data_IF_941289910055
#
_entry.id   IF_941289910055
#
_cell.length_a   1.000
_cell.length_b   1.000
_cell.length_c   1.000
_cell.angle_alpha   90.00
_cell.angle_beta   90.00
_cell.angle_gamma   90.00
#
_symmetry.space_group_name_H-M   'P 1'
#
loop_
_entity.id
_entity.type
_entity.pdbx_description
1 polymer ?
#
# COMPACT_ATOMS: atom_id res chain seq x y z
N UNK A 1 -59.69 61.99 -43.26
CA UNK A 1 -58.58 61.90 -43.35
C UNK A 1 -57.36 61.78 -42.12
N UNK A 2 -56.84 60.58 -41.89
CA UNK A 2 -55.77 59.28 -42.85
C UNK A 2 -56.77 58.36 -42.24
N UNK A 3 -56.60 57.63 -43.62
CA UNK A 3 -56.33 56.38 -43.89
C UNK A 3 -55.86 55.40 -43.06
N UNK A 4 -56.42 54.50 -42.54
CA UNK A 4 -55.71 53.06 -42.45
C UNK A 4 -55.62 52.05 -42.87
N UNK A 5 -54.42 51.78 -43.40
CA UNK A 5 -54.43 51.20 -44.44
C UNK A 5 -54.63 49.67 -44.21
N UNK A 6 -55.77 49.10 -44.88
CA UNK A 6 -55.88 47.20 -44.62
C UNK A 6 -54.97 46.57 -45.40
N UNK A 7 -54.53 46.00 -44.77
CA UNK A 7 -53.71 44.80 -45.44
C UNK A 7 -53.17 44.13 -44.34
N UNK A 8 -54.41 43.21 -44.10
CA UNK A 8 -54.52 41.98 -43.43
C UNK A 8 -55.14 40.63 -44.83
N UNK A 9 -54.56 40.83 -45.56
CA UNK A 9 -54.73 39.71 -46.68
C UNK A 9 -53.57 39.49 -47.62
N UNK A 10 -52.72 39.32 -47.79
CA UNK A 10 -51.50 38.48 -48.35
C UNK A 10 -50.87 37.53 -47.98
N UNK A 11 -51.30 37.25 -47.06
CA UNK A 11 -50.82 35.37 -46.54
C UNK A 11 -51.69 34.56 -47.30
N UNK A 12 -51.52 33.90 -48.33
CA UNK A 12 -51.94 32.84 -48.76
C UNK A 12 -52.16 31.81 -47.78
N UNK A 13 -53.44 31.27 -47.45
CA UNK A 13 -53.00 29.70 -46.72
C UNK A 13 -52.20 29.02 -46.01
N UNK A 14 -51.42 28.63 -47.59
CA UNK A 14 -50.25 28.08 -47.58
C UNK A 14 -48.93 28.59 -46.81
N UNK A 15 -48.71 30.17 -46.84
CA UNK A 15 -48.20 30.81 -45.78
C UNK A 15 -47.92 30.87 -44.53
N UNK A 16 -49.60 30.91 -44.46
CA UNK A 16 -49.90 31.04 -42.89
C UNK A 16 -49.13 29.56 -42.19
N UNK A 17 -50.38 28.87 -42.84
CA UNK A 17 -49.53 26.79 -42.86
C UNK A 17 -47.69 26.81 -42.13
N UNK A 18 -47.04 27.63 -43.16
CA UNK A 18 -45.66 27.27 -43.15
C UNK A 18 -45.02 28.20 -42.15
N UNK A 19 -45.85 29.27 -41.85
CA UNK A 19 -44.96 29.72 -40.83
C UNK A 19 -45.70 29.57 -39.32
N UNK A 20 -46.97 28.82 -39.27
CA UNK A 20 -47.39 28.01 -37.81
C UNK A 20 -46.35 26.79 -37.79
N UNK A 21 -46.34 25.97 -38.53
CA UNK A 21 -45.55 24.55 -38.99
C UNK A 21 -43.82 25.30 -38.05
N UNK A 22 -43.58 26.33 -38.92
CA UNK A 22 -42.04 26.42 -38.26
C UNK A 22 -41.95 27.33 -36.94
N UNK A 23 -43.19 28.27 -36.55
CA UNK A 23 -43.29 28.49 -35.10
C UNK A 23 -43.29 27.21 -34.07
N UNK A 24 -44.09 25.93 -34.69
CA UNK A 24 -44.36 25.33 -33.43
C UNK A 24 -42.62 24.81 -33.57
N UNK A 25 -42.00 24.03 -34.62
CA UNK A 25 -40.59 23.47 -34.56
C UNK A 25 -39.99 24.17 -33.62
N UNK A 26 -40.08 25.63 -33.76
CA UNK A 26 -39.06 26.19 -32.91
C UNK A 26 -39.44 26.17 -31.81
N UNK A 27 -40.65 25.87 -30.81
CA UNK A 27 -41.21 25.88 -29.82
C UNK A 27 -40.57 24.46 -29.50
N UNK A 28 -40.39 23.36 -29.93
CA UNK A 28 -39.39 21.99 -29.99
C UNK A 28 -38.41 22.24 -29.20
N UNK A 29 -37.79 22.78 -30.35
CA UNK A 29 -36.02 23.09 -30.17
C UNK A 29 -35.90 24.12 -28.50
N UNK A 30 -36.81 24.97 -28.59
CA UNK A 30 -36.84 25.94 -27.63
C UNK A 30 -37.04 25.16 -26.39
N UNK A 31 -38.09 23.97 -25.89
CA UNK A 31 -38.13 22.79 -24.89
C UNK A 31 -36.84 22.04 -24.87
N UNK A 32 -36.43 22.07 -26.03
CA UNK A 32 -35.26 20.52 -25.89
C UNK A 32 -33.93 21.34 -25.62
N UNK A 33 -33.77 22.48 -25.93
CA UNK A 33 -32.64 23.21 -25.47
C UNK A 33 -32.76 23.77 -23.75
N UNK A 34 -34.15 23.69 -23.48
CA UNK A 34 -34.20 24.11 -21.96
C UNK A 34 -34.02 23.00 -21.08
N UNK A 35 -34.17 21.53 -21.51
CA UNK A 35 -34.02 20.47 -20.64
C UNK A 35 -32.94 20.21 -21.14
N UNK A 36 -31.56 20.45 -21.93
CA UNK A 36 -30.29 19.90 -22.25
C UNK A 36 -29.62 21.02 -21.68
N UNK A 37 -29.72 22.46 -21.06
CA UNK A 37 -29.43 23.32 -20.40
C UNK A 37 -29.61 24.12 -19.40
N UNK A 38 -30.44 23.09 -18.03
CA UNK A 38 -31.30 23.48 -16.76
C UNK A 38 -30.42 24.29 -16.29
N UNK A 39 -29.18 24.24 -16.07
CA UNK A 39 -28.19 25.54 -15.29
C UNK A 39 -27.81 26.89 -15.98
N UNK A 40 -28.71 27.18 -17.23
CA UNK A 40 -28.55 27.96 -17.51
C UNK A 40 -30.48 29.30 -18.34
N UNK A 41 -29.98 30.43 -17.55
CA UNK A 41 -30.97 31.47 -17.41
C UNK A 41 -32.19 31.10 -18.98
N UNK A 42 -31.41 31.32 -19.82
CA UNK A 42 -32.19 31.74 -21.11
C UNK A 42 -31.59 30.59 -22.47
N UNK A 43 -31.47 30.03 -23.23
CA UNK A 43 -31.40 29.10 -24.43
C UNK A 43 -30.80 30.26 -25.20
N UNK A 44 -29.29 29.54 -26.04
CA UNK A 44 -28.92 30.72 -27.01
C UNK A 44 -29.08 30.88 -28.12
N UNK A 45 -29.53 32.47 -27.89
CA UNK A 45 -30.15 33.01 -29.14
C UNK A 45 -29.32 32.61 -30.35
N UNK A 46 -29.99 32.23 -31.67
CA UNK A 46 -29.90 31.50 -32.43
C UNK A 46 -30.83 32.72 -33.42
N UNK A 47 -29.87 32.82 -34.72
CA UNK A 47 -30.82 33.64 -36.01
C UNK A 47 -32.04 32.20 -36.47
N UNK A 48 -33.46 33.06 -36.39
CA UNK A 48 -34.65 32.31 -36.90
C UNK A 48 -34.47 32.25 -38.60
N UNK A 49 -33.77 31.39 -38.74
CA UNK A 49 -33.87 31.37 -40.27
C UNK A 49 -33.62 29.96 -40.37
N UNK A 50 -34.70 29.06 -41.96
CA UNK A 50 -34.73 27.86 -41.89
C UNK A 50 -33.65 27.08 -42.14
N UNK A 51 -32.79 27.28 -42.27
CA UNK A 51 -32.03 26.57 -42.48
C UNK A 51 -31.19 26.10 -40.94
N UNK A 52 -30.89 27.00 -39.93
CA UNK A 52 -31.16 26.85 -38.74
C UNK A 52 -31.54 26.05 -37.82
N UNK A 53 -32.82 26.47 -38.02
CA UNK A 53 -34.20 25.25 -37.64
C UNK A 53 -33.93 23.92 -38.25
N UNK A 54 -33.38 23.98 -39.59
CA UNK A 54 -33.31 22.51 -40.31
C UNK A 54 -31.97 21.83 -39.30
N UNK A 55 -31.18 22.47 -39.44
CA UNK A 55 -30.31 21.90 -38.00
C UNK A 55 -30.01 21.59 -37.08
N UNK A 56 -31.22 22.46 -35.84
CA UNK A 56 -31.40 22.17 -35.08
C UNK A 56 -32.25 20.81 -34.53
N UNK A 57 -33.19 20.83 -35.55
CA UNK A 57 -33.79 19.45 -35.81
C UNK A 57 -33.21 18.10 -36.14
N UNK A 58 -32.02 18.38 -36.87
CA UNK A 58 -31.53 17.18 -37.39
C UNK A 58 -30.79 16.80 -35.98
N UNK A 59 -29.86 17.86 -35.49
CA UNK A 59 -29.31 17.35 -34.05
C UNK A 59 -30.26 17.29 -32.68
N UNK A 60 -31.07 17.70 -32.55
CA UNK A 60 -32.43 17.35 -31.60
C UNK A 60 -32.62 15.72 -31.69
N UNK A 61 -32.61 15.42 -32.98
CA UNK A 61 -33.63 13.98 -33.55
C UNK A 61 -31.99 13.14 -33.53
N UNK A 62 -31.04 13.62 -33.87
CA UNK A 62 -29.71 12.61 -33.44
C UNK A 62 -29.33 12.41 -32.40
N UNK A 63 -29.22 13.39 -31.07
CA UNK A 63 -29.11 13.85 -30.04
C UNK A 63 -30.24 12.71 -28.97
N UNK A 64 -31.46 12.35 -29.38
CA UNK A 64 -32.58 11.34 -28.78
C UNK A 64 -32.56 10.24 -29.24
N UNK A 65 -31.99 10.03 -30.19
CA UNK A 65 -31.45 8.61 -30.95
C UNK A 65 -30.25 8.12 -29.99
N UNK A 66 -29.12 8.90 -29.79
CA UNK A 66 -28.34 8.52 -29.09
C UNK A 66 -28.49 8.63 -27.03
N UNK A 67 -29.55 8.93 -27.16
CA UNK A 67 -30.00 8.91 -25.61
C UNK A 67 -30.50 7.81 -25.48
N UNK A 68 -31.35 7.16 -26.56
CA UNK A 68 -32.54 6.00 -26.74
C UNK A 68 -31.31 5.01 -26.54
N UNK A 69 -30.18 5.04 -27.90
CA UNK A 69 -29.22 3.89 -27.98
C UNK A 69 -28.55 3.69 -26.39
N UNK A 70 -28.27 4.88 -25.49
CA UNK A 70 -27.43 4.71 -24.47
C UNK A 70 -28.49 4.18 -23.41
N UNK A 71 -29.58 4.47 -23.27
CA UNK A 71 -30.46 3.87 -22.51
C UNK A 71 -30.49 2.20 -22.86
N UNK A 72 -30.50 2.19 -23.93
CA UNK A 72 -30.84 0.49 -24.52
C UNK A 72 -29.23 -0.46 -23.93
N UNK A 73 -28.38 0.06 -24.42
CA UNK A 73 -27.21 -0.03 -23.62
C UNK A 73 -26.86 -0.30 -22.08
N UNK A 74 -27.26 0.41 -21.30
CA UNK A 74 -27.18 0.49 -20.29
C UNK A 74 -28.91 -0.88 -19.58
N UNK A 75 -29.47 -0.60 -20.00
CA UNK A 75 -30.44 -1.61 -19.80
C UNK A 75 -29.94 -3.35 -20.09
N UNK A 76 -29.17 -3.27 -21.46
CA UNK A 76 -28.69 -4.71 -21.66
C UNK A 76 -27.64 -4.84 -20.95
N UNK A 77 -26.34 -4.14 -20.54
CA UNK A 77 -25.78 -4.24 -19.60
C UNK A 77 -26.06 -4.49 -17.74
N UNK A 78 -27.16 -4.13 -17.74
CA UNK A 78 -27.69 -4.30 -16.19
C UNK A 78 -28.64 -5.78 -16.26
N UNK A 79 -28.67 -6.00 -17.40
CA UNK A 79 -29.75 -7.14 -17.45
C UNK A 79 -28.60 -8.44 -17.57
N UNK A 80 -27.24 -8.08 -18.61
CA UNK A 80 -26.37 -8.89 -18.61
C UNK A 80 -25.42 -9.45 -17.54
N UNK A 81 -25.51 -8.31 -16.82
CA UNK A 81 -24.70 -8.40 -15.29
C UNK A 81 -25.62 -9.05 -14.25
N UNK A 82 -27.06 -8.84 -14.16
CA UNK A 82 -27.92 -9.39 -13.53
C UNK A 82 -28.23 -11.24 -14.32
N UNK A 83 -27.94 -11.53 -15.20
CA UNK A 83 -28.35 -13.37 -15.51
C UNK A 83 -27.17 -13.46 -15.71
N UNK A 84 -25.64 -12.89 -15.67
CA UNK A 84 -24.70 -13.59 -15.58
C UNK A 84 -24.46 -14.25 -13.54
N UNK A 85 -24.10 -15.59 -13.79
CA UNK A 85 -24.91 -16.18 -12.67
C UNK A 85 -23.51 -16.17 -11.77
N UNK A 86 -23.63 -15.51 -10.69
CA UNK A 86 -22.66 -15.10 -9.55
C UNK A 86 -22.20 -16.78 -9.20
N UNK A 87 -20.96 -16.81 -9.92
CA UNK A 87 -20.64 -17.78 -9.23
C UNK A 87 -19.82 -18.08 -7.85
N UNK A 88 -20.36 -18.85 -7.64
CA UNK A 88 -20.31 -18.66 -5.65
C UNK A 88 -19.67 -20.37 -5.41
N UNK A 89 -19.41 -20.62 -6.24
CA UNK A 89 -18.06 -21.28 -6.30
C UNK A 89 -16.69 -20.74 -6.57
N UNK A 90 -16.26 -20.19 -5.20
CA UNK A 90 -14.97 -19.58 -5.55
C UNK A 90 -13.78 -20.20 -5.84
N UNK A 91 -13.17 -19.60 -7.33
CA UNK A 91 -12.26 -19.93 -7.62
C UNK A 91 -11.34 -20.30 -6.61
N UNK A 92 -10.27 -21.48 -7.65
CA UNK A 92 -9.01 -22.06 -6.66
C UNK A 92 -8.47 -20.41 -6.26
N UNK A 93 -8.39 -19.28 -7.24
CA UNK A 93 -7.64 -18.48 -7.86
C UNK A 93 -8.29 -17.11 -6.12
N UNK A 94 -9.63 -17.33 -6.22
CA UNK A 94 -10.25 -16.79 -5.17
C UNK A 94 -10.08 -17.14 -3.89
N UNK A 95 -10.10 -18.35 -3.41
CA UNK A 95 -9.25 -18.83 -2.12
C UNK A 95 -7.87 -18.69 -1.97
N UNK A 96 -7.40 -18.69 -3.29
CA UNK A 96 -6.03 -18.30 -2.73
C UNK A 96 -5.75 -17.15 -2.45
N UNK A 97 -6.29 -16.15 -3.03
CA UNK A 97 -6.29 -14.66 -2.97
C UNK A 97 -7.22 -14.28 -1.43
N UNK A 98 -8.00 -15.21 -1.19
CA UNK A 98 -8.42 -14.72 -0.11
C UNK A 98 -8.01 -15.51 1.15
N UNK A 99 -7.05 -16.32 0.81
CA UNK A 99 -5.61 -16.56 1.68
C UNK A 99 -4.68 -16.06 2.02
N UNK A 100 -3.95 -15.21 0.98
CA UNK A 100 -3.00 -14.23 1.12
C UNK A 100 -3.61 -13.47 1.57
N UNK A 101 -4.80 -12.64 1.34
CA UNK A 101 -5.55 -11.32 1.94
C UNK A 101 -5.47 -11.70 3.45
N UNK A 102 -6.17 -12.60 3.92
CA UNK A 102 -6.12 -12.89 5.85
C UNK A 102 -4.45 -13.25 6.05
N UNK A 103 -3.42 -13.78 4.97
CA UNK A 103 -2.12 -13.85 5.61
C UNK A 103 -1.87 -12.16 6.12
N UNK A 104 -2.20 -10.95 5.11
CA UNK A 104 -1.51 -10.35 5.36
C UNK A 104 -1.40 -9.32 6.56
N UNK A 105 -0.43 -8.78 7.18
CA UNK A 105 -0.26 -8.13 8.54
C UNK A 105 -1.62 -6.71 7.92
N UNK A 106 -1.79 -6.02 9.05
CA UNK A 106 -2.63 -4.79 9.26
C UNK A 106 -1.93 -4.07 8.18
N UNK A 107 -0.60 -3.02 7.97
CA UNK A 107 0.05 -2.48 7.32
C UNK A 107 0.12 -3.00 6.38
N UNK A 108 0.23 -3.96 5.52
CA UNK A 108 0.48 -4.72 4.85
C UNK A 108 -1.25 -4.13 3.61
N UNK A 109 -2.46 -4.87 4.63
CA UNK A 109 -3.28 -4.27 4.21
C UNK A 109 -3.83 -2.38 3.27
N UNK A 110 -3.09 -1.51 4.42
CA UNK A 110 -3.32 -0.06 4.43
C UNK A 110 -2.42 0.21 3.32
N UNK A 111 -1.38 -0.79 3.27
CA UNK A 111 -0.43 -0.39 2.18
C UNK A 111 -0.79 -0.34 0.59
N UNK A 112 -1.55 -1.91 0.49
CA UNK A 112 -2.31 -2.16 -0.38
C UNK A 112 -3.07 -1.29 -1.11
N UNK A 113 -4.23 -0.76 -0.18
CA UNK A 113 -5.56 -0.26 -0.14
C UNK A 113 -5.09 1.52 -0.55
N UNK A 114 -3.88 1.72 0.05
CA UNK A 114 -3.01 3.41 -0.23
C UNK A 114 -2.91 3.12 -1.87
N UNK A 115 -1.83 1.92 -2.07
CA UNK A 115 -1.75 1.80 -3.62
C UNK A 115 -2.85 1.50 -4.53
N UNK A 116 -3.71 0.94 -4.37
CA UNK A 116 -4.75 0.77 -5.20
C UNK A 116 -5.40 2.56 -5.38
N UNK A 117 -5.61 3.39 -3.94
CA UNK A 117 -5.99 4.55 -4.71
C UNK A 117 -5.21 5.76 -5.26
N UNK A 118 -4.13 5.39 -4.99
CA UNK A 118 -3.05 5.97 -5.82
C UNK A 118 -2.94 5.75 -7.14
N UNK A 119 -3.26 4.17 -7.55
CA UNK A 119 -3.49 3.97 -9.00
C UNK A 119 -4.93 4.27 -9.67
N UNK A 120 -5.44 4.97 -9.18
CA UNK A 120 -6.86 5.58 -9.23
C UNK A 120 -6.29 7.30 -9.37
N UNK A 121 -5.57 7.76 -8.94
CA UNK A 121 -5.14 9.41 -8.78
C UNK A 121 -4.38 9.36 -9.87
N UNK A 122 -3.19 8.79 -9.79
CA UNK A 122 -2.15 8.63 -10.90
C UNK A 122 -2.13 7.83 -11.88
N UNK A 123 -2.39 8.59 -12.95
CA UNK A 123 -3.24 7.49 -14.38
C UNK A 123 -1.40 7.01 -15.11
N UNK A 124 -0.62 6.75 -14.05
CA UNK A 124 0.38 5.45 -14.33
C UNK A 124 0.22 3.68 -14.21
N UNK A 125 0.39 3.14 -14.93
CA UNK A 125 0.47 1.69 -15.24
C UNK A 125 1.37 1.24 -13.31
N UNK A 126 0.36 -0.18 -13.41
CA UNK A 126 0.45 -0.42 -11.65
C UNK A 126 2.04 -0.76 -11.02
N UNK A 127 2.55 -1.27 -11.86
CA UNK A 127 4.02 -1.77 -12.08
C UNK A 127 5.03 -0.54 -11.69
N UNK A 128 4.82 0.41 -12.35
CA UNK A 128 5.83 1.28 -12.09
C UNK A 128 5.30 2.94 -11.22
N UNK A 129 4.50 2.26 -10.25
CA UNK A 129 3.48 3.20 -9.25
C UNK A 129 4.73 3.27 -8.47
N UNK A 130 4.89 1.76 -7.63
CA UNK A 130 6.23 1.42 -6.33
C UNK A 130 7.44 2.41 -6.22
N UNK A 131 7.86 2.46 -7.51
CA UNK A 131 9.40 3.51 -7.99
C UNK A 131 8.70 5.00 -8.22
N UNK A 132 7.70 5.43 -8.39
CA UNK A 132 7.62 6.54 -8.29
C UNK A 132 7.27 7.23 -7.15
N UNK A 133 6.66 6.28 -6.17
CA UNK A 133 6.18 6.43 -4.74
C UNK A 133 7.82 6.72 -4.15
N UNK A 134 8.35 5.98 -4.08
CA UNK A 134 9.88 5.91 -3.63
C UNK A 134 11.16 7.33 -4.54
N UNK A 135 10.78 7.62 -5.31
CA UNK A 135 10.85 8.84 -6.05
C UNK A 135 10.85 9.68 -5.41
N UNK A 136 9.39 10.14 -5.61
CA UNK A 136 8.30 10.76 -4.76
C UNK A 136 8.99 10.89 -2.95
N UNK A 137 8.84 10.61 -2.65
CA UNK A 137 8.99 10.19 -1.22
C UNK A 137 10.75 10.63 -1.03
N UNK A 138 11.50 10.39 -1.62
CA UNK A 138 12.88 10.69 -1.91
C UNK A 138 13.28 11.66 -1.89
N UNK A 139 12.58 12.54 -2.99
CA UNK A 139 12.39 13.82 -3.14
C UNK A 139 11.95 14.99 -1.88
N UNK A 140 10.82 14.40 -1.58
CA UNK A 140 10.31 15.04 -0.45
C UNK A 140 11.06 14.95 0.54
N UNK A 141 11.66 14.15 1.21
CA UNK A 141 12.35 14.33 2.26
C UNK A 141 13.81 15.35 1.99
N UNK A 142 14.30 15.00 0.72
CA UNK A 142 15.50 15.79 0.00
C UNK A 142 14.97 17.26 0.19
N UNK A 143 13.67 17.22 0.19
CA UNK A 143 13.42 19.11 0.06
C UNK A 143 13.04 19.12 1.63
N UNK A 144 12.34 19.11 2.32
CA UNK A 144 12.21 18.62 3.93
C UNK A 144 13.20 19.04 4.41
N UNK A 145 14.35 18.17 4.23
CA UNK A 145 16.06 18.21 4.93
C UNK A 145 16.55 19.50 4.27
N UNK A 146 16.43 20.01 3.28
CA UNK A 146 16.98 21.56 2.75
C UNK A 146 16.28 22.75 3.29
N UNK A 147 14.59 22.43 3.45
CA UNK A 147 14.30 23.47 4.48
C UNK A 147 14.98 23.59 5.57
N UNK A 148 14.93 22.64 6.31
CA UNK A 148 15.45 22.58 7.83
C UNK A 148 17.05 23.18 7.83
N UNK A 149 17.43 23.02 6.89
CA UNK A 149 19.02 23.40 6.93
C UNK A 149 18.91 24.79 6.44
N UNK A 150 17.62 25.34 5.52
CA UNK A 150 17.74 26.71 5.06
C UNK A 150 17.63 27.74 6.55
N UNK A 151 16.25 27.17 7.12
CA UNK A 151 15.50 27.52 8.31
C UNK A 151 16.88 27.88 9.73
N UNK A 152 18.15 26.73 9.53
CA UNK A 152 19.14 26.74 10.64
C UNK A 152 20.16 27.97 9.73
N UNK A 153 20.33 28.15 8.47
CA UNK A 153 21.32 28.95 7.81
C UNK A 153 20.82 30.11 8.40
N UNK A 154 19.17 30.59 7.69
CA UNK A 154 18.72 31.70 8.39
C UNK A 154 18.53 32.70 9.70
N UNK A 155 18.55 31.59 10.90
CA UNK A 155 18.53 31.69 11.96
C UNK A 155 19.97 32.04 12.11
N UNK A 156 21.15 31.35 11.96
CA UNK A 156 22.65 31.88 12.20
C UNK A 156 23.20 33.04 11.66
N UNK A 157 22.53 33.71 9.96
CA UNK A 157 22.53 34.72 10.24
C UNK A 157 21.59 36.00 10.34
N UNK A 158 20.66 35.80 10.92
CA UNK A 158 19.75 36.82 11.43
C UNK A 158 20.74 37.00 12.58
N UNK A 159 21.35 35.87 13.75
CA UNK A 159 21.92 35.78 14.72
C UNK A 159 23.08 36.93 14.24
N UNK A 160 23.77 36.58 13.59
CA UNK A 160 25.14 37.24 13.16
C UNK A 160 24.54 38.89 12.52
N UNK A 161 23.98 39.04 12.00
CA UNK A 161 23.54 40.46 11.76
C UNK A 161 22.85 40.83 12.97
N UNK A 162 22.14 40.43 14.03
CA UNK A 162 21.91 41.21 15.34
C UNK A 162 22.98 41.51 15.96
N UNK A 163 24.02 40.44 15.80
CA UNK A 163 25.74 40.76 16.28
C UNK A 163 26.20 41.92 15.96
N UNK A 164 25.72 41.94 14.60
CA UNK A 164 26.82 43.37 14.00
C UNK A 164 25.95 44.28 14.30
N UNK A 165 24.77 44.61 14.54
CA UNK A 165 23.86 45.37 14.51
C UNK A 165 24.45 46.21 16.23
N UNK A 166 24.69 45.16 16.94
CA UNK A 166 25.23 45.72 18.27
C UNK A 166 26.65 46.11 18.13
N UNK A 167 27.51 45.65 17.65
CA UNK A 167 28.93 45.96 17.02
C UNK A 167 28.45 47.59 16.12
N UNK A 168 27.58 47.59 15.55
CA UNK A 168 27.87 49.25 15.26
C UNK A 168 27.02 50.32 16.09
N UNK A 169 27.78 50.94 16.14
CA UNK A 169 27.41 52.16 17.08
C UNK A 169 25.84 52.76 16.16
N UNK A 170 24.87 53.20 16.70
CA UNK A 170 23.49 53.97 15.90
C UNK A 170 24.37 55.37 15.69
N UNK A 171 24.11 55.79 14.19
CA UNK A 171 24.92 56.53 13.66
C UNK A 171 24.31 57.41 14.10
N UNK A 172 24.61 58.61 14.84
CA UNK A 172 23.96 59.83 15.71
C UNK A 172 23.74 60.50 14.16
N UNK A 173 22.46 61.14 14.22
CA UNK A 173 21.91 62.16 13.33
C UNK A 173 22.90 63.17 13.68
N UNK A 174 23.40 63.84 12.78
CA UNK A 174 24.23 64.93 12.37
C UNK A 174 24.12 66.44 13.24
N UNK A 175 24.17 66.88 14.12
CA UNK A 175 24.06 68.11 14.80
C UNK A 175 25.06 68.84 14.11
N UNK A 176 24.73 70.12 12.88
CA UNK A 176 25.32 71.52 12.64
C UNK A 176 25.46 72.39 13.96
N UNK A 177 26.69 72.47 14.46
CA UNK A 177 27.56 73.81 14.61
C UNK A 177 28.40 73.52 16.05
N UNK A 178 29.50 74.76 14.99
CA UNK A 178 30.37 75.03 16.39
C UNK A 178 31.45 74.76 17.89
N UNK A 179 31.88 74.46 18.46
CA UNK A 179 33.09 75.39 18.72
C UNK A 179 34.22 74.66 19.50
N UNK A 180 35.28 75.05 19.29
CA UNK A 180 36.60 74.86 20.29
C UNK A 180 36.55 73.43 20.47
N UNK A 181 38.04 73.24 20.17
CA UNK A 181 38.91 72.90 20.82
C UNK A 181 39.75 72.12 21.91
N UNK A 182 40.05 70.98 21.70
CA UNK A 182 41.02 70.48 22.32
C UNK A 182 41.36 69.29 21.73
N UNK A 183 43.33 68.86 21.27
CA UNK A 183 43.92 68.10 21.36
C UNK A 183 43.95 66.55 21.68
N UNK A 184 44.61 65.30 21.15
CA UNK A 184 44.44 63.93 21.85
C UNK A 184 43.42 63.35 23.00
N UNK A 185 42.76 62.67 21.94
CA UNK A 185 42.03 61.57 22.09
C UNK A 185 42.05 60.79 21.02
N UNK A 186 42.27 60.50 19.78
CA UNK A 186 41.75 59.43 18.76
C UNK A 186 41.71 58.19 19.42
N UNK A 187 40.28 57.95 19.79
CA UNK A 187 39.73 57.21 20.41
C UNK A 187 39.88 56.09 18.92
N UNK A 188 40.23 55.06 19.25
CA UNK A 188 40.35 53.80 18.45
C UNK A 188 39.17 53.92 17.47
N UNK A 189 38.95 54.52 16.22
CA UNK A 189 37.47 54.23 15.08
C UNK A 189 38.49 52.71 14.14
N UNK A 190 38.70 51.58 15.38
CA UNK A 190 38.62 50.05 14.82
C UNK A 190 37.99 49.27 15.46
N UNK A 191 37.36 48.43 14.30
CA UNK A 191 36.80 47.24 14.50
C UNK A 191 37.63 46.38 15.72
N UNK A 192 37.08 46.47 17.36
CA UNK A 192 37.85 45.33 18.30
C UNK A 192 37.16 44.12 18.09
N UNK A 193 37.29 43.15 17.72
CA UNK A 193 36.71 41.74 17.58
C UNK A 193 36.14 41.37 18.65
N UNK A 194 34.95 40.99 19.31
CA UNK A 194 34.80 40.88 20.99
C UNK A 194 36.17 39.52 21.76
N UNK A 195 36.44 39.92 22.71
CA UNK A 195 37.61 39.18 23.13
C UNK A 195 36.73 37.90 23.27
N UNK A 196 36.12 37.17 23.48
CA UNK A 196 35.79 36.09 23.34
C UNK A 196 35.64 35.46 22.14
N UNK A 197 35.99 35.85 21.45
CA UNK A 197 35.70 35.34 19.53
C UNK A 197 37.08 34.51 19.53
N UNK A 198 38.40 35.10 19.71
CA UNK A 198 39.35 33.80 20.11
C UNK A 198 39.20 32.86 21.24
N UNK A 199 38.55 32.89 22.06
CA UNK A 199 38.21 32.34 23.23
C UNK A 199 37.49 30.62 22.11
N UNK A 200 36.23 31.52 22.20
CA UNK A 200 35.23 30.30 21.24
C UNK A 200 35.90 29.93 20.16
N UNK A 201 36.62 30.69 18.86
CA UNK A 201 37.45 30.08 17.70
C UNK A 201 38.00 28.41 18.57
N UNK A 202 38.89 28.89 19.75
CA UNK A 202 40.00 28.15 19.89
C UNK A 202 39.29 26.97 20.45
N UNK A 203 38.26 27.05 21.34
CA UNK A 203 37.68 25.76 21.76
C UNK A 203 36.75 24.89 20.58
N UNK A 204 36.29 25.68 19.69
CA UNK A 204 35.46 25.13 18.77
C UNK A 204 36.54 24.61 17.56
N UNK A 205 37.55 25.07 17.39
CA UNK A 205 38.59 24.37 16.60
C UNK A 205 39.15 22.98 17.26
N UNK A 206 39.15 22.76 19.26
CA UNK A 206 39.55 21.75 19.71
C UNK A 206 38.30 21.08 19.63
N UNK A 207 37.42 21.24 19.69
CA UNK A 207 36.50 20.63 19.27
C UNK A 207 36.04 19.80 18.43
N UNK A 208 36.44 20.87 16.97
CA UNK A 208 36.75 20.25 15.68
C UNK A 208 37.23 19.22 15.50
N UNK A 209 38.57 19.10 16.33
CA UNK A 209 39.86 18.20 16.10
C UNK A 209 39.46 17.22 16.94
N UNK A 210 38.86 16.98 17.91
CA UNK A 210 38.55 16.13 19.22
C UNK A 210 37.07 15.29 18.11
N UNK A 211 36.36 15.95 17.43
CA UNK A 211 35.46 15.09 16.28
C UNK A 211 36.07 14.24 15.08
N UNK A 212 37.03 15.02 14.69
CA UNK A 212 37.67 14.29 13.27
C UNK A 212 38.63 13.42 14.24
N UNK A 213 39.26 13.60 15.22
CA UNK A 213 39.68 12.25 15.69
C UNK A 213 39.28 11.09 15.73
N UNK A 214 37.63 11.56 16.15
CA UNK A 214 36.43 10.30 16.54
C UNK A 214 36.30 9.65 15.07
N UNK A 215 36.16 10.55 13.66
CA UNK A 215 35.75 10.17 12.52
C UNK A 215 36.42 8.49 11.97
N UNK A 216 37.87 8.63 12.00
CA UNK A 216 38.40 7.25 11.96
C UNK A 216 38.07 6.06 12.56
N UNK A 217 37.70 6.64 13.87
CA UNK A 217 37.30 5.34 14.82
C UNK A 217 35.76 4.61 14.42
N UNK A 218 35.19 5.77 14.14
CA UNK A 218 33.81 5.47 13.84
C UNK A 218 33.42 4.85 12.55
N UNK A 219 34.73 5.26 11.24
CA UNK A 219 34.61 4.48 10.12
C UNK A 219 35.50 2.86 10.34
N UNK A 220 36.49 3.12 10.78
CA UNK A 220 37.12 1.70 11.50
C UNK A 220 35.67 0.61 12.33
N UNK A 221 34.77 1.20 12.77
CA UNK A 221 34.06 0.50 13.28
C UNK A 221 33.17 0.06 11.89
N UNK A 222 32.35 1.00 11.74
CA UNK A 222 31.51 0.81 10.18
C UNK A 222 32.35 -0.17 9.07
N UNK A 223 33.48 -0.35 9.05
CA UNK A 223 34.08 -1.15 8.12
C UNK A 223 34.20 -2.57 9.02
N UNK A 224 34.86 -2.51 10.50
CA UNK A 224 34.24 -3.65 11.13
C UNK A 224 32.96 -4.46 11.13
N UNK A 225 31.92 -3.52 11.11
CA UNK A 225 30.53 -4.33 11.51
C UNK A 225 30.42 -4.61 9.67
N UNK A 226 30.85 -3.64 8.61
CA UNK A 226 30.55 -4.22 7.19
C UNK A 226 31.13 -5.61 6.76
N UNK A 227 32.64 -5.43 7.73
CA UNK A 227 33.75 -6.62 7.41
C UNK A 227 32.66 -8.18 8.10
N UNK A 228 32.18 -8.00 9.36
CA UNK A 228 31.01 -9.19 9.78
C UNK A 228 30.24 -9.24 8.98
N UNK A 229 29.26 -8.11 8.50
CA UNK A 229 28.30 -8.53 7.51
C UNK A 229 28.64 -9.29 5.98
N UNK A 230 30.04 -8.83 5.96
CA UNK A 230 30.19 -9.06 4.64
C UNK A 230 30.80 -10.94 5.12
N UNK A 231 31.12 -11.32 5.89
CA UNK A 231 31.40 -12.74 6.55
C UNK A 231 29.82 -13.41 6.11
N UNK A 232 28.90 -12.82 6.56
CA UNK A 232 27.49 -13.50 5.90
C UNK A 232 27.75 -13.05 4.27
N UNK A 233 28.25 -13.88 3.47
CA UNK A 233 28.27 -13.66 2.22
C UNK A 233 26.67 -14.04 2.25
N UNK A 234 26.34 -12.78 1.18
CA UNK A 234 24.44 -12.45 0.76
C UNK A 234 24.40 -14.37 0.56
N UNK A 235 23.85 -14.86 1.20
CA UNK A 235 23.68 -16.43 1.40
C UNK A 235 22.74 -16.32 0.46
N UNK A 236 23.00 -17.02 -0.65
CA UNK A 236 22.80 -16.89 -2.19
C UNK A 236 21.42 -17.79 -1.99
N UNK A 237 19.82 -17.08 -2.29
CA UNK A 237 18.89 -17.84 -2.26
C UNK A 237 18.64 -19.33 -2.67
N UNK A 238 19.57 -19.79 -3.32
CA UNK A 238 19.75 -21.12 -3.97
C UNK A 238 20.91 -21.63 -2.97
N UNK A 239 21.48 -21.39 -2.39
CA UNK A 239 22.15 -21.86 -1.22
C UNK A 239 21.41 -22.06 -0.05
N UNK A 240 20.42 -21.35 0.56
CA UNK A 240 19.51 -21.05 1.73
C UNK A 240 18.27 -22.62 0.75
N UNK A 241 18.21 -22.38 -0.13
CA UNK A 241 17.13 -23.64 -0.33
C UNK A 241 17.61 -25.16 -0.64
N UNK A 242 18.99 -25.17 -0.57
CA UNK A 242 19.92 -26.30 -0.01
C UNK A 242 19.65 -26.63 0.96
N UNK A 243 20.08 -25.82 1.83
CA UNK A 243 19.85 -26.02 3.30
C UNK A 243 18.80 -26.27 3.72
N UNK A 244 17.43 -25.65 3.27
CA UNK A 244 16.37 -25.50 3.70
C UNK A 244 16.00 -27.28 3.08
N UNK A 245 16.55 -28.40 2.06
CA UNK A 245 16.36 -29.20 1.60
C UNK A 245 16.61 -30.48 2.60
N UNK A 246 18.13 -29.93 2.85
CA UNK A 246 18.62 -30.95 4.05
C UNK A 246 17.74 -31.08 5.43
N UNK A 247 18.05 -29.49 5.60
CA UNK A 247 16.75 -29.29 6.72
C UNK A 247 15.84 -30.32 6.73
N UNK A 248 14.92 -30.31 5.87
CA UNK A 248 13.72 -31.15 5.81
C UNK A 248 14.16 -32.55 5.94
N UNK A 249 14.91 -33.24 5.35
CA UNK A 249 15.55 -34.07 4.84
C UNK A 249 15.71 -34.69 6.30
N UNK A 250 16.75 -34.39 7.21
CA UNK A 250 17.19 -34.36 8.77
C UNK A 250 15.88 -34.26 9.52
N UNK A 251 14.80 -33.42 9.73
CA UNK A 251 13.73 -33.51 10.06
C UNK A 251 12.65 -35.02 9.85
N UNK A 252 12.69 -35.30 8.46
CA UNK A 252 12.29 -36.35 8.32
C UNK A 252 12.57 -37.87 8.73
N UNK A 253 13.98 -37.81 9.08
CA UNK A 253 14.82 -38.95 9.34
C UNK A 253 14.59 -38.64 10.84
N UNK A 254 14.56 -37.48 11.70
CA UNK A 254 14.12 -37.44 13.09
C UNK A 254 12.84 -37.90 13.60
N UNK A 255 12.10 -37.79 12.73
CA UNK A 255 11.27 -38.30 12.57
C UNK A 255 10.67 -39.87 12.65
N UNK A 256 11.33 -40.34 11.51
CA UNK A 256 11.53 -42.36 11.85
C UNK A 256 12.28 -42.49 12.82
N UNK A 257 13.02 -41.92 13.52
CA UNK A 257 13.95 -42.36 14.68
C UNK A 257 12.92 -42.05 15.94
N UNK A 258 12.47 -40.89 16.12
CA UNK A 258 11.32 -40.71 16.62
C UNK A 258 9.84 -41.55 17.24
N UNK A 259 9.35 -42.03 15.84
CA UNK A 259 8.73 -43.28 15.54
C UNK A 259 9.12 -44.25 15.91
N UNK A 260 10.62 -44.74 15.95
CA UNK A 260 11.33 -46.23 16.45
C UNK A 260 11.82 -45.94 17.79
N UNK A 261 11.61 -44.99 18.38
CA UNK A 261 11.78 -44.52 20.10
C UNK A 261 10.47 -44.72 20.51
N UNK A 262 9.53 -44.34 19.93
CA UNK A 262 7.88 -44.38 20.63
C UNK A 262 7.82 -45.64 20.61
N UNK A 263 8.01 -46.58 20.15
CA UNK A 263 7.63 -48.08 20.08
C UNK A 263 8.67 -48.79 21.17
N UNK A 264 10.19 -48.37 21.93
CA UNK A 264 10.47 -49.04 23.09
C UNK A 264 10.01 -47.48 23.84
N UNK A 265 8.88 -46.32 23.79
CA UNK A 265 8.86 -45.55 25.13
C UNK A 265 7.80 -46.57 25.81
N UNK A 266 8.58 -47.05 27.20
CA UNK A 266 8.06 -47.84 28.09
C UNK A 266 9.37 -49.18 28.66
N UNK A 267 10.13 -49.11 27.82
CA UNK A 267 11.19 -50.21 28.45
C UNK A 267 12.34 -48.80 29.50
N UNK A 268 12.47 -49.22 30.58
CA UNK A 268 13.62 -48.97 31.44
C UNK A 268 14.77 -48.52 30.58
N UNK A 269 15.20 -47.50 30.77
CA UNK A 269 16.48 -47.04 30.52
C UNK A 269 17.92 -47.99 30.74
N UNK A 270 17.89 -48.99 31.53
CA UNK A 270 18.80 -50.14 31.89
C UNK A 270 18.50 -51.37 31.23
N UNK A 271 19.44 -51.56 30.39
CA UNK A 271 19.00 -52.98 29.31
C UNK A 271 19.08 -54.30 30.01
N UNK A 272 19.51 -54.19 31.75
CA UNK A 272 19.20 -55.40 32.03
C UNK A 272 18.18 -55.42 32.83
N UNK A 273 17.43 -54.47 33.39
CA UNK A 273 15.70 -54.50 33.40
C UNK A 273 15.09 -54.56 32.38
N UNK A 274 14.98 -54.05 31.43
CA UNK A 274 13.95 -54.00 30.01
C UNK A 274 14.48 -55.69 29.85
N UNK A 275 15.53 -56.22 29.81
CA UNK A 275 15.46 -58.20 29.48
C UNK A 275 14.43 -58.65 30.20
N UNK A 276 14.46 -58.12 31.97
CA UNK A 276 14.11 -59.34 32.85
C UNK A 276 12.40 -58.70 32.60
N UNK A 277 12.48 -57.51 32.56
CA UNK A 277 10.44 -57.22 32.20
C UNK A 277 9.93 -57.46 30.77
N UNK A 278 10.91 -58.21 29.66
CA UNK A 278 10.61 -58.71 28.39
C UNK A 278 10.20 -60.24 28.72
N UNK A 279 11.24 -60.84 29.91
CA UNK A 279 11.31 -62.08 30.51
C UNK A 279 10.10 -62.26 30.88
N UNK A 280 9.44 -61.56 31.74
CA UNK A 280 8.41 -61.69 32.60
C UNK A 280 7.18 -61.49 31.69
N UNK A 281 7.25 -60.69 30.80
CA UNK A 281 5.48 -60.62 30.28
C UNK A 281 5.88 -61.83 28.93
N UNK A 282 6.72 -62.73 28.55
CA UNK A 282 6.77 -63.93 28.17
C UNK A 282 6.70 -64.64 28.63
N UNK A 283 7.06 -64.94 29.71
CA UNK A 283 6.40 -65.79 30.83
C UNK A 283 4.60 -65.46 30.79
N UNK A 284 4.28 -64.50 30.96
CA UNK A 284 2.74 -64.23 31.13
C UNK A 284 1.93 -64.58 29.92
N UNK A 285 2.23 -64.07 28.93
CA UNK A 285 2.53 -65.08 27.37
C UNK A 285 2.13 -66.04 27.16
N UNK A 286 3.27 -66.78 27.40
CA UNK A 286 2.97 -68.21 27.77
C UNK A 286 1.88 -69.06 28.72
N UNK A 287 1.71 -68.53 29.91
CA UNK A 287 1.02 -69.23 30.81
C UNK A 287 -0.63 -68.75 29.99
N UNK A 288 -0.90 -67.50 29.70
CA UNK A 288 -2.37 -67.23 28.88
C UNK A 288 -2.27 -68.30 28.21
N UNK A 289 -1.43 -68.75 26.62
CA UNK A 289 -1.50 -69.21 25.96
C UNK A 289 -1.22 -70.94 26.33
N UNK A 290 -0.96 -71.45 27.71
CA UNK A 290 -1.37 -72.35 27.90
C UNK A 290 -2.52 -72.52 28.72
N UNK A 291 -3.03 -71.64 29.14
CA UNK A 291 -4.36 -71.81 29.74
C UNK A 291 -5.09 -71.48 28.72
N UNK A 292 -4.81 -70.57 27.40
CA UNK A 292 -6.03 -71.18 26.41
C UNK A 292 -6.00 -72.50 25.79
N UNK A 293 -5.31 -72.98 25.71
CA UNK A 293 -4.84 -74.12 25.26
C UNK A 293 -5.86 -75.46 25.94
N UNK A 294 -5.27 -75.76 27.47
CA UNK A 294 -6.16 -76.12 28.16
C UNK A 294 -7.69 -76.00 28.49
N UNK A 295 -8.51 -74.78 28.46
CA UNK A 295 -9.72 -74.49 27.95
C UNK A 295 -9.88 -74.81 26.57
N UNK A 296 -9.42 -74.67 25.71
CA UNK A 296 -9.36 -75.54 24.34
C UNK A 296 -9.44 -76.81 24.17
N UNK A 297 -8.75 -77.89 24.84
CA UNK A 297 -9.02 -79.15 25.02
C UNK A 297 -10.04 -79.19 25.88
N UNK A 298 -9.94 -79.04 27.34
CA UNK A 298 -11.21 -78.69 27.47
C UNK A 298 -12.78 -78.86 27.24
N UNK A 299 -13.31 -77.98 26.00
CA UNK A 299 -13.80 -77.92 25.36
C UNK A 299 -13.74 -79.00 24.15
N UNK A 300 -12.74 -79.03 23.22
CA UNK A 300 -12.74 -80.46 22.57
C UNK A 300 -13.14 -81.95 22.58
N UNK A 301 -12.37 -82.36 24.26
CA UNK A 301 -13.08 -83.00 24.62
C UNK A 301 -14.50 -83.38 24.98
N UNK A 302 -15.21 -82.23 25.38
CA UNK A 302 -16.41 -82.28 25.98
C UNK A 302 -17.46 -82.13 24.49
N UNK A 303 -17.17 -81.84 23.63
CA UNK A 303 -17.39 -82.61 22.18
C UNK A 303 -17.52 -83.17 21.35
N UNK A 304 -16.14 -83.46 21.71
CA UNK A 304 -15.37 -84.97 21.35
C UNK A 304 -15.52 -86.45 22.26
N UNK A 305 -16.77 -87.01 22.76
CA UNK A 305 -16.74 -88.23 23.20
C UNK A 305 -15.90 -89.21 22.64
N UNK A 306 -14.83 -89.85 23.73
CA UNK A 306 -13.74 -90.71 23.70
C UNK A 306 -14.77 -91.70 23.39
N UNK A 307 -14.94 -92.85 22.32
CA UNK A 307 -15.97 -93.93 21.78
C UNK A 307 -14.50 -95.00 22.09
N UNK A 308 -14.98 -95.82 23.46
CA UNK A 308 -14.78 -96.76 23.96
C UNK A 308 -13.62 -97.69 23.97
N UNK A 309 -13.05 -97.27 25.07
CA UNK A 309 -12.04 -98.42 25.68
C UNK A 309 -12.23 -98.78 27.04
N UNK A 310 -13.50 -99.84 26.67
CA UNK A 310 -13.58 -100.58 28.23
C UNK A 310 -14.99 -101.51 28.08
N UNK A 311 -15.33 -102.56 27.16
CA UNK A 311 -15.61 -104.18 27.80
C UNK A 311 -14.89 -105.30 27.39
N UNK A 312 -14.35 -106.35 28.49
CA UNK A 312 -13.88 -107.25 28.24
C UNK A 312 -14.86 -108.35 27.75
N UNK A 313 -14.49 -109.50 27.79
CA UNK A 313 -15.08 -110.78 27.07
C UNK A 313 -16.83 -110.83 27.62
#
# INVERSE_FOLDING_TARGET
MSHLPPSSAIFSPSIARAAASQAKDWSYIDTWLSQKFPNRPSPPQFERNPSTLRALLSLASANEQADEQRTLLSSLESSTLSSLPRSSSPSPKDLILSSLIQSLSREGSLALTTLSQLSLILPSPPSTLPESIISLSTQLHALETTILRLETLTSHLSSLTQSSQQISPPSPGRPSSSHSDSPESSSQTGYHPPSNLAISNLSTQKRIKTLGAKIPELKDRLNSISKQSSGVKEISFEELRKEEELYLGLLEEKRALDEQLASFSGLPTDLDAARQELEGLREELRRVTERRDEVFEGLVERETPKKGGGIRR
#
